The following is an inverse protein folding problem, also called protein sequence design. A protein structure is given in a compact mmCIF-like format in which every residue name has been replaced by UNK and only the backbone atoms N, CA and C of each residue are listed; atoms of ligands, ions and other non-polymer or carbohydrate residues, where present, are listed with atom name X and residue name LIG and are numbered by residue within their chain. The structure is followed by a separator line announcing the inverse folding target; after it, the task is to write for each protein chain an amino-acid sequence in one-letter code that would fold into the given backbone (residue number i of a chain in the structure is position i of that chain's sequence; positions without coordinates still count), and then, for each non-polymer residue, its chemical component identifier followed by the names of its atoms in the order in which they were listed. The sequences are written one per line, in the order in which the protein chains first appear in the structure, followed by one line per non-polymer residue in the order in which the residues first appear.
data_IF_398081423195
#
_entry.id   IF_398081423195
#
_cell.length_a   1.000
_cell.length_b   1.000
_cell.length_c   1.000
_cell.angle_alpha   90.00
_cell.angle_beta   90.00
_cell.angle_gamma   90.00
#
_symmetry.space_group_name_H-M   'P 1'
#
loop_
_entity.id
_entity.type
_entity.pdbx_description
1 polymer ?
#
# COMPACT_ATOMS: atom_id res chain seq x y z
N UNK A 1 38.36 -69.20 18.45
CA UNK A 1 37.69 -68.14 19.04
C UNK A 1 37.74 -66.87 18.27
N UNK A 2 36.38 -65.99 18.07
CA UNK A 2 35.97 -64.76 17.20
C UNK A 2 35.53 -64.27 18.59
N UNK A 3 36.28 -63.02 18.47
CA UNK A 3 35.63 -61.65 19.33
C UNK A 3 35.26 -61.12 17.94
N UNK A 4 33.85 -60.38 18.37
CA UNK A 4 33.02 -59.63 17.93
C UNK A 4 32.86 -58.28 18.65
N UNK A 5 33.81 -57.96 17.51
CA UNK A 5 33.69 -56.30 18.65
C UNK A 5 32.49 -55.60 17.81
N UNK A 6 31.34 -55.20 18.84
CA UNK A 6 30.26 -54.26 18.56
C UNK A 6 30.70 -52.45 18.78
N UNK A 7 30.73 -51.92 17.65
CA UNK A 7 31.00 -50.81 17.78
C UNK A 7 29.58 -50.33 17.86
N UNK A 8 29.54 -49.55 19.42
CA UNK A 8 28.40 -48.55 19.86
C UNK A 8 28.35 -47.60 19.03
N UNK A 9 27.45 -46.83 18.17
CA UNK A 9 27.32 -45.65 17.64
C UNK A 9 26.65 -44.70 18.76
N UNK A 10 27.38 -43.95 19.90
CA UNK A 10 26.62 -42.79 20.57
C UNK A 10 26.12 -41.87 19.30
N UNK A 11 25.24 -41.73 18.84
CA UNK A 11 24.38 -40.22 18.44
C UNK A 11 24.07 -39.25 19.47
N UNK A 12 25.50 -38.37 19.07
CA UNK A 12 25.07 -37.31 19.82
C UNK A 12 24.26 -36.26 18.72
N UNK A 13 23.35 -36.19 19.36
CA UNK A 13 22.31 -35.56 18.97
C UNK A 13 22.40 -33.91 19.96
N UNK A 14 23.30 -33.05 19.71
CA UNK A 14 23.99 -31.97 19.74
C UNK A 14 22.10 -31.12 19.37
N UNK A 15 21.08 -30.70 20.81
CA UNK A 15 20.48 -29.64 20.23
C UNK A 15 20.89 -28.56 19.82
N UNK A 16 20.31 -28.43 17.78
CA UNK A 16 20.65 -26.72 17.69
C UNK A 16 19.41 -26.37 18.02
N UNK A 17 20.17 -25.13 19.47
CA UNK A 17 19.01 -24.13 19.56
C UNK A 17 19.51 -23.30 18.37
N UNK A 18 18.80 -23.25 17.90
CA UNK A 18 17.66 -22.05 17.08
C UNK A 18 18.09 -20.68 17.91
N UNK A 19 19.08 -20.45 18.05
CA UNK A 19 18.80 -19.04 18.96
C UNK A 19 18.27 -17.76 17.91
N UNK A 20 17.03 -18.21 17.22
CA UNK A 20 16.43 -17.33 16.47
C UNK A 20 16.54 -15.47 17.06
N UNK A 21 17.80 -15.14 16.95
CA UNK A 21 17.81 -13.31 16.97
C UNK A 21 16.28 -13.11 16.77
N UNK A 22 15.52 -12.82 17.96
CA UNK A 22 14.18 -11.55 18.14
C UNK A 22 14.81 -10.43 17.69
N UNK A 23 14.87 -9.68 16.20
CA UNK A 23 15.21 -8.76 16.01
C UNK A 23 14.29 -8.04 16.78
N UNK A 24 14.58 -7.20 17.88
CA UNK A 24 14.06 -6.50 18.59
C UNK A 24 13.26 -5.65 17.58
N UNK A 25 11.87 -5.77 17.17
CA UNK A 25 10.38 -5.35 16.03
C UNK A 25 10.52 -3.24 17.04
N UNK A 26 11.32 -3.14 15.99
CA UNK A 26 11.11 -1.37 16.68
C UNK A 26 9.93 -0.99 16.03
N UNK A 27 9.46 -0.40 17.15
CA UNK A 27 8.15 -0.18 17.49
C UNK A 27 7.86 1.05 16.23
N UNK A 28 6.81 1.21 15.70
CA UNK A 28 6.20 1.86 14.61
C UNK A 28 5.89 3.10 15.13
N UNK A 29 6.77 4.27 14.76
CA UNK A 29 6.40 5.74 15.45
C UNK A 29 6.21 6.34 14.53
N UNK A 30 5.09 7.47 14.44
CA UNK A 30 4.58 8.17 13.82
C UNK A 30 6.24 9.84 13.59
N UNK A 31 6.30 9.65 12.22
CA UNK A 31 7.48 10.42 12.16
C UNK A 31 9.23 10.07 12.20
N UNK A 32 9.38 9.02 12.67
CA UNK A 32 10.52 7.99 12.70
C UNK A 32 10.75 7.23 11.78
N UNK A 33 9.72 6.36 12.06
CA UNK A 33 9.88 4.80 11.05
C UNK A 33 8.46 4.43 10.37
N UNK A 34 7.22 5.17 10.82
CA UNK A 34 6.16 5.22 10.39
C UNK A 34 5.51 6.39 9.38
N UNK A 35 4.72 6.32 8.00
CA UNK A 35 4.25 7.11 7.72
C UNK A 35 3.14 8.43 8.66
N UNK A 36 2.81 9.48 8.54
CA UNK A 36 1.42 9.99 8.23
C UNK A 36 0.31 9.22 8.06
N UNK A 37 -0.72 9.64 8.69
CA UNK A 37 -2.02 9.33 7.86
C UNK A 37 -2.54 10.18 6.81
N UNK A 38 -2.99 10.18 6.04
CA UNK A 38 -3.82 11.05 5.41
C UNK A 38 -5.35 11.20 5.21
N UNK A 39 -6.08 12.13 5.26
CA UNK A 39 -7.09 12.18 5.24
C UNK A 39 -8.36 12.08 3.86
N UNK A 40 -7.73 10.99 3.21
CA UNK A 40 -8.18 10.68 2.23
C UNK A 40 -7.29 8.90 1.89
N UNK A 41 -8.53 7.84 1.37
CA UNK A 41 -8.27 6.70 0.75
C UNK A 41 -9.36 5.96 0.17
N UNK A 42 -8.71 4.73 -0.56
CA UNK A 42 -9.56 3.87 -1.13
C UNK A 42 -10.65 2.89 0.06
N UNK A 43 -11.98 2.83 -0.65
CA UNK A 43 -12.67 2.11 0.46
C UNK A 43 -12.60 0.88 0.44
N UNK A 44 -12.70 0.49 1.78
CA UNK A 44 -13.02 -0.56 2.42
C UNK A 44 -13.41 -1.91 1.38
N UNK A 45 -12.82 -2.80 0.98
CA UNK A 45 -12.69 -3.94 -0.18
C UNK A 45 -13.05 -3.28 -1.84
N UNK A 46 -12.33 -2.14 -2.11
CA UNK A 46 -12.79 -1.84 -3.14
C UNK A 46 -11.54 -2.23 -3.93
N UNK A 47 -12.60 -3.02 -5.26
CA UNK A 47 -12.04 -3.43 -6.06
C UNK A 47 -11.33 -1.63 -6.94
N UNK A 48 -10.01 -1.46 -6.81
CA UNK A 48 -9.80 -0.05 -8.17
C UNK A 48 -9.06 -0.48 -9.15
N UNK A 49 -10.11 -0.54 -10.31
CA UNK A 49 -9.62 0.00 -12.06
C UNK A 49 -8.43 0.76 -12.01
N UNK A 50 -7.22 -0.11 -12.90
CA UNK A 50 -5.82 0.25 -12.73
C UNK A 50 -5.93 0.75 -14.48
N UNK A 51 -5.75 1.74 -14.95
CA UNK A 51 -5.56 2.43 -16.63
C UNK A 51 -4.02 3.01 -16.57
N UNK A 52 -3.40 2.56 -17.44
CA UNK A 52 -2.20 3.02 -18.52
C UNK A 52 -3.05 3.63 -19.58
N UNK A 53 -1.94 5.14 -19.57
CA UNK A 53 -2.30 5.76 -20.59
C UNK A 53 -1.59 5.39 -21.41
N UNK A 54 -1.93 4.95 -22.68
CA UNK A 54 -1.92 4.39 -24.24
C UNK A 54 -0.42 5.08 -24.05
N UNK A 55 0.22 4.22 -24.65
CA UNK A 55 1.84 4.29 -25.59
C UNK A 55 2.93 5.40 -24.49
N UNK A 56 2.10 5.05 -23.23
CA UNK A 56 3.43 5.62 -22.16
C UNK A 56 4.45 5.21 -21.22
N UNK A 57 4.23 3.71 -22.06
CA UNK A 57 5.41 2.34 -21.22
C UNK A 57 5.56 1.41 -21.56
N UNK A 58 6.91 1.02 -22.18
CA UNK A 58 7.68 -0.02 -22.57
C UNK A 58 6.87 -1.28 -21.52
N UNK A 59 6.81 -2.49 -22.44
CA UNK A 59 6.33 -3.51 -22.08
C UNK A 59 7.22 -4.16 -20.27
N UNK A 60 8.33 -3.73 -20.18
CA UNK A 60 9.51 -3.71 -19.17
C UNK A 60 8.65 -2.92 -17.93
N UNK A 61 8.26 -1.69 -17.92
CA UNK A 61 7.66 -0.64 -17.28
C UNK A 61 6.46 -1.09 -16.93
N UNK A 62 5.67 -1.41 -18.15
CA UNK A 62 4.38 -1.88 -17.11
C UNK A 62 4.70 -3.37 -16.47
N UNK A 63 5.19 -4.48 -16.72
CA UNK A 63 5.54 -5.43 -15.77
C UNK A 63 5.98 -5.07 -14.50
N UNK A 64 6.74 -3.84 -14.51
CA UNK A 64 7.21 -3.48 -12.86
C UNK A 64 5.72 -2.41 -12.97
N UNK A 65 5.07 -2.07 -13.27
CA UNK A 65 4.06 -1.37 -12.41
C UNK A 65 2.80 -2.33 -12.04
N UNK A 66 2.49 -3.29 -12.71
CA UNK A 66 1.68 -4.63 -12.68
C UNK A 66 2.05 -5.28 -11.41
N UNK A 67 3.72 -5.34 -11.05
CA UNK A 67 3.71 -5.97 -9.74
C UNK A 67 3.80 -5.30 -8.78
N UNK A 68 3.92 -3.83 -8.72
CA UNK A 68 3.39 -3.46 -7.77
C UNK A 68 1.93 -3.16 -7.39
N UNK A 69 1.33 -3.46 -8.37
CA UNK A 69 0.07 -3.09 -8.08
C UNK A 69 -0.26 -4.51 -7.34
N UNK A 70 -0.01 -5.70 -7.57
CA UNK A 70 0.41 -7.33 -7.01
C UNK A 70 0.82 -7.13 -5.32
N UNK A 71 1.54 -6.43 -5.11
CA UNK A 71 2.37 -6.00 -4.13
C UNK A 71 1.09 -5.66 -3.33
N UNK A 72 0.79 -4.64 -3.69
CA UNK A 72 -0.26 -3.90 -2.53
C UNK A 72 -1.54 -4.57 -2.11
N UNK A 73 -2.18 -4.86 -3.83
CA UNK A 73 -3.09 -6.29 -3.39
C UNK A 73 -2.62 -7.53 -2.17
N UNK A 74 -1.64 -7.69 -2.33
CA UNK A 74 -1.64 -8.91 -1.52
C UNK A 74 -1.62 -8.61 0.04
N UNK A 75 -1.63 -7.31 0.59
CA UNK A 75 -1.25 -6.39 1.76
C UNK A 75 -2.80 -6.39 2.30
N UNK A 76 -3.71 -6.39 1.30
CA UNK A 76 -5.24 -5.91 1.47
C UNK A 76 -5.77 -6.93 2.21
N UNK A 77 -5.41 -8.47 2.91
CA UNK A 77 -5.95 -9.06 4.31
C UNK A 77 -5.29 -8.66 5.57
N UNK A 78 -4.06 -8.64 4.93
CA UNK A 78 -3.11 -8.39 6.38
C UNK A 78 -3.07 -6.90 6.89
N UNK A 79 -3.34 -5.94 6.52
CA UNK A 79 -3.92 -4.56 6.78
C UNK A 79 -5.71 -4.12 7.12
N UNK A 80 -6.57 -5.18 6.88
CA UNK A 80 -7.86 -5.25 6.76
C UNK A 80 -8.49 -3.86 5.66
N UNK A 81 -7.63 -3.95 4.91
CA UNK A 81 -7.99 -2.85 3.94
C UNK A 81 -8.91 -3.67 2.63
N UNK A 82 -8.77 -4.75 2.61
CA UNK A 82 -9.53 -5.44 1.49
C UNK A 82 -9.41 -4.89 0.06
N UNK A 83 -8.65 -3.90 -0.23
CA UNK A 83 -8.12 -3.18 -1.46
C UNK A 83 -7.51 -4.17 -2.51
N UNK A 84 -8.27 -4.32 -3.52
CA UNK A 84 -7.70 -5.28 -4.88
C UNK A 84 -7.23 -4.14 -5.91
N UNK A 85 -5.57 -3.74 -6.35
CA UNK A 85 -5.87 -3.38 -7.48
C UNK A 85 -5.88 -4.26 -9.06
N UNK A 86 -6.61 -3.60 -10.00
CA UNK A 86 -6.85 -4.30 -11.17
C UNK A 86 -6.57 -3.95 -12.12
N UNK A 87 -5.73 -4.17 -13.36
CA UNK A 87 -5.59 -3.69 -14.30
C UNK A 87 -6.90 -4.03 -15.20
N UNK A 88 -7.37 -2.57 -16.12
CA UNK A 88 -8.50 -2.52 -16.50
C UNK A 88 -8.10 -2.53 -18.05
N UNK A 89 -7.04 -2.14 -18.72
CA UNK A 89 -6.70 -1.79 -20.03
C UNK A 89 -5.79 -0.44 -20.00
N UNK A 90 -5.65 0.25 -21.22
CA UNK A 90 -5.40 1.27 -21.55
C UNK A 90 -6.13 2.58 -22.06
N UNK A 91 -5.98 3.64 -21.55
CA UNK A 91 -6.99 4.69 -21.76
C UNK A 91 -6.15 5.47 -22.39
N UNK A 92 -6.87 6.59 -23.42
CA UNK A 92 -6.47 8.25 -23.99
C UNK A 92 -6.13 9.00 -23.12
N UNK A 93 -6.31 8.92 -21.75
CA UNK A 93 -6.29 9.96 -20.80
C UNK A 93 -6.75 9.31 -19.40
N UNK A 94 -7.02 10.64 -18.64
CA UNK A 94 -7.73 9.93 -17.05
C UNK A 94 -8.56 9.76 -17.32
N UNK A 95 -9.02 8.66 -16.53
CA UNK A 95 -10.73 7.78 -16.51
C UNK A 95 -11.11 8.59 -15.18
N UNK A 96 -12.39 9.23 -15.31
CA UNK A 96 -13.43 9.37 -14.46
C UNK A 96 -14.43 8.52 -14.12
N UNK A 97 -14.28 7.33 -13.31
CA UNK A 97 -15.24 6.24 -12.92
C UNK A 97 -15.06 5.69 -11.41
N UNK A 98 -16.18 5.11 -10.73
CA UNK A 98 -16.16 5.09 -9.77
C UNK A 98 -14.99 3.95 -9.32
N UNK A 99 -13.91 4.07 -8.05
CA UNK A 99 -12.91 3.44 -7.93
C UNK A 99 -12.20 3.38 -9.12
N UNK A 100 -11.60 4.40 -9.78
CA UNK A 100 -10.40 4.41 -10.82
C UNK A 100 -9.30 5.05 -10.75
N UNK A 101 -8.09 4.40 -10.86
CA UNK A 101 -7.50 4.91 -10.77
C UNK A 101 -6.25 5.10 -12.26
N UNK A 102 -5.75 5.91 -13.31
CA UNK A 102 -5.40 6.29 -14.01
C UNK A 102 -3.84 6.60 -14.02
N UNK A 103 -2.72 5.97 -14.83
CA UNK A 103 -1.61 6.05 -14.41
C UNK A 103 -0.73 6.82 -15.63
N UNK A 104 0.03 7.21 -15.67
CA UNK A 104 0.44 8.43 -16.87
C UNK A 104 1.74 8.78 -16.82
N UNK A 105 2.46 9.41 -17.87
CA UNK A 105 3.53 10.25 -17.96
C UNK A 105 3.63 11.35 -17.98
N UNK A 106 4.33 12.17 -17.21
CA UNK A 106 4.04 13.69 -17.33
C UNK A 106 5.85 13.88 -16.77
N UNK A 107 6.10 15.34 -17.30
CA UNK A 107 6.94 16.24 -17.11
C UNK A 107 7.25 16.62 -15.59
N UNK A 108 7.35 15.80 -14.65
CA UNK A 108 6.98 15.77 -13.15
C UNK A 108 8.57 16.99 -12.83
N UNK A 109 9.56 16.36 -12.84
CA UNK A 109 10.69 16.66 -12.16
C UNK A 109 11.24 18.39 -13.01
N UNK A 110 10.15 18.67 -14.54
CA UNK A 110 10.50 20.09 -14.90
C UNK A 110 9.47 21.09 -14.31
N UNK A 111 8.43 20.57 -13.56
CA UNK A 111 7.71 21.50 -13.42
C UNK A 111 8.01 21.69 -11.42
N UNK A 112 8.47 20.59 -10.94
CA UNK A 112 8.87 21.02 -9.23
C UNK A 112 10.19 19.66 -9.51
N UNK A 113 11.13 20.48 -9.21
CA UNK A 113 12.42 19.53 -9.38
C UNK A 113 12.98 18.54 -7.74
N UNK A 114 11.70 18.58 -7.10
CA UNK A 114 11.98 17.82 -5.76
C UNK A 114 11.18 16.49 -5.98
N UNK A 115 10.46 16.88 -7.22
CA UNK A 115 9.50 15.31 -7.32
C UNK A 115 9.47 14.74 -8.73
N UNK A 116 9.39 13.21 -8.99
CA UNK A 116 9.52 12.51 -9.62
C UNK A 116 8.27 12.23 -9.83
N UNK A 117 7.26 11.88 -8.87
CA UNK A 117 5.77 11.35 -9.20
C UNK A 117 4.32 11.81 -8.40
N UNK A 118 3.33 12.10 -8.52
CA UNK A 118 2.30 12.64 -7.77
C UNK A 118 1.69 11.75 -7.50
N UNK A 119 0.49 11.76 -6.71
CA UNK A 119 -0.43 10.98 -6.74
C UNK A 119 -1.58 12.49 -6.52
N UNK A 120 -2.81 12.40 -7.53
CA UNK A 120 -3.98 13.49 -7.36
C UNK A 120 -4.73 12.86 -7.45
N UNK A 121 -5.42 13.13 -6.26
CA UNK A 121 -6.87 12.74 -5.60
C UNK A 121 -7.91 13.33 -6.70
N UNK A 122 -8.83 12.76 -7.37
CA UNK A 122 -9.70 13.57 -8.42
C UNK A 122 -10.76 13.76 -7.85
N UNK A 123 -11.69 12.81 -7.21
CA UNK A 123 -12.95 13.16 -6.69
C UNK A 123 -12.94 11.93 -5.45
N UNK A 124 -13.11 12.69 -4.49
CA UNK A 124 -13.35 12.01 -3.09
C UNK A 124 -15.29 12.94 -2.42
N UNK A 125 -15.03 11.57 -1.84
CA UNK A 125 -16.71 12.13 -0.94
C UNK A 125 -16.02 13.22 0.33
N UNK A 126 -16.95 13.55 0.46
CA UNK A 126 -17.27 14.45 2.10
C UNK A 126 -16.50 13.66 3.21
N UNK A 127 -16.15 12.81 3.55
CA UNK A 127 -14.98 11.51 4.48
C UNK A 127 -14.09 11.43 3.49
N UNK A 128 -13.56 11.79 2.53
CA UNK A 128 -12.35 11.78 2.37
C UNK A 128 -12.02 10.21 1.54
N UNK A 129 -13.60 9.43 1.19
CA UNK A 129 -13.27 8.48 0.53
C UNK A 129 -13.23 8.46 -1.47
N UNK A 130 -11.78 8.12 -1.42
CA UNK A 130 -11.44 7.74 -2.74
C UNK A 130 -12.77 7.66 -3.83
N UNK A 131 -12.85 7.95 -4.60
CA UNK A 131 -13.85 7.81 -6.02
C UNK A 131 -12.73 7.48 -7.61
N UNK A 132 -11.96 8.70 -7.43
CA UNK A 132 -10.73 8.63 -8.63
C UNK A 132 -9.58 9.33 -8.18
N UNK A 133 -8.57 8.60 -8.56
CA UNK A 133 -7.52 9.67 -9.05
C UNK A 133 -6.27 8.71 -10.18
N UNK A 134 -5.69 9.70 -10.02
CA UNK A 134 -4.35 9.77 -11.39
C UNK A 134 -2.74 9.63 -10.47
N UNK A 135 -1.81 8.86 -10.83
CA UNK A 135 -0.26 8.90 -10.44
C UNK A 135 0.44 9.29 -11.81
N UNK A 136 0.97 10.77 -11.95
CA UNK A 136 1.42 11.45 -12.74
C UNK A 136 2.91 10.90 -12.38
N UNK A 137 3.96 9.93 -13.29
CA UNK A 137 5.16 9.50 -13.06
C UNK A 137 5.90 10.05 -14.46
N UNK A 138 7.02 10.72 -13.71
CA UNK A 138 7.85 11.53 -14.56
C UNK A 138 8.63 11.07 -15.61
N UNK A 139 8.49 11.86 -16.74
CA UNK A 139 9.11 11.11 -17.77
C UNK A 139 10.47 10.78 -18.48
N UNK A 140 11.60 11.66 -17.51
CA UNK A 140 12.91 11.62 -17.43
C UNK A 140 12.99 9.99 -16.56
N UNK A 141 12.71 9.32 -15.98
CA UNK A 141 12.62 8.12 -15.30
C UNK A 141 12.39 7.19 -16.42
N UNK A 142 13.50 6.20 -17.14
CA UNK A 142 13.27 5.97 -17.78
C UNK A 142 13.36 3.91 -17.05
N UNK A 143 14.17 4.20 -15.95
CA UNK A 143 14.51 2.44 -15.66
C UNK A 143 13.10 2.31 -14.79
N UNK A 144 12.83 0.87 -15.31
CA UNK A 144 11.36 -0.11 -14.47
C UNK A 144 11.32 -0.45 -13.46
N UNK A 145 12.97 -0.45 -12.52
CA UNK A 145 12.85 -0.61 -11.25
C UNK A 145 12.40 0.83 -10.35
N UNK A 146 13.24 2.36 -10.95
CA UNK A 146 12.80 3.42 -10.01
C UNK A 146 11.61 3.96 -10.19
N UNK A 147 10.73 3.13 -11.81
CA UNK A 147 9.14 3.50 -11.66
C UNK A 147 8.42 2.58 -10.69
N UNK A 148 8.89 1.44 -10.64
CA UNK A 148 7.99 0.57 -9.67
C UNK A 148 8.33 1.01 -8.16
N UNK A 149 8.97 1.88 -7.83
CA UNK A 149 9.22 2.75 -6.63
C UNK A 149 8.28 3.80 -5.99
N UNK A 150 8.80 4.50 -7.60
CA UNK A 150 7.60 5.59 -7.66
C UNK A 150 5.97 5.51 -7.48
N UNK A 151 5.80 4.58 -8.18
CA UNK A 151 4.16 3.94 -8.28
C UNK A 151 4.41 3.22 -6.64
N UNK A 152 4.94 2.47 -6.25
CA UNK A 152 4.63 2.03 -4.92
C UNK A 152 4.37 2.91 -4.00
N UNK A 153 5.05 4.15 -4.16
CA UNK A 153 4.99 5.37 -2.84
C UNK A 153 3.51 6.09 -3.21
N UNK A 154 3.35 6.13 -4.61
CA UNK A 154 2.16 7.10 -4.80
C UNK A 154 1.14 5.96 -4.52
N UNK A 155 0.96 4.72 -4.69
CA UNK A 155 -0.54 3.91 -4.07
C UNK A 155 -0.44 3.77 -2.92
N UNK A 156 0.74 4.11 -2.12
CA UNK A 156 0.39 4.31 -0.78
C UNK A 156 -0.58 5.47 -0.44
N UNK A 157 -0.02 6.82 -0.83
CA UNK A 157 -0.98 7.80 -0.78
C UNK A 157 -2.41 7.30 -0.88
N UNK A 158 -2.82 6.38 -2.10
CA UNK A 158 -4.25 5.85 -2.47
C UNK A 158 -4.53 5.48 -1.15
N UNK A 159 -3.53 4.65 -0.12
CA UNK A 159 -4.26 3.67 0.45
C UNK A 159 -4.36 4.66 1.82
N UNK A 160 -3.84 5.74 2.06
CA UNK A 160 -4.34 6.89 3.22
C UNK A 160 -2.80 6.99 3.83
N UNK A 161 -1.65 6.72 3.15
CA UNK A 161 -0.55 7.16 4.08
C UNK A 161 -0.36 8.32 3.05
N UNK A 162 0.29 9.16 3.93
CA UNK A 162 1.27 10.74 3.94
C UNK A 162 2.75 10.33 4.17
N UNK A 163 3.31 11.48 3.12
CA UNK A 163 4.60 11.58 3.26
C UNK A 163 5.31 11.49 4.40
N UNK A 164 6.57 10.95 5.15
CA UNK A 164 7.19 11.05 5.85
C UNK A 164 9.00 11.45 5.94
N UNK A 165 8.56 12.90 5.99
CA UNK A 165 10.00 13.63 5.12
C UNK A 165 11.23 13.36 6.74
N UNK A 166 10.48 13.16 7.77
CA UNK A 166 11.37 12.81 9.18
C UNK A 166 11.93 11.58 9.23
N UNK A 167 11.01 10.48 8.30
CA UNK A 167 11.10 8.68 8.14
C UNK A 167 12.71 8.80 8.26
N UNK A 168 13.42 7.82 8.90
CA UNK A 168 14.64 6.99 8.59
C UNK A 168 14.88 6.61 7.12
N UNK A 169 15.33 6.83 6.41
CA UNK A 169 15.63 6.23 4.96
C UNK A 169 15.41 4.33 5.26
N UNK A 170 14.56 4.22 4.19
CA UNK A 170 14.75 2.46 4.17
C UNK A 170 13.03 1.94 4.99
N UNK A 171 12.64 2.83 6.29
CA UNK A 171 12.02 2.70 7.09
C UNK A 171 10.45 2.88 6.86
N UNK A 172 10.28 3.23 5.59
CA UNK A 172 8.74 3.30 5.21
C UNK A 172 8.81 3.71 3.27
N UNK A 173 7.63 3.00 3.04
CA UNK A 173 7.99 3.35 1.14
C UNK A 173 7.80 4.76 0.75
N UNK A 174 7.24 5.60 2.23
CA UNK A 174 6.49 7.07 2.18
C UNK A 174 7.40 7.82 2.46
N UNK A 175 9.10 7.28 2.93
CA UNK A 175 9.80 8.36 2.61
C UNK A 175 10.33 9.04 1.62
N UNK A 176 10.19 10.44 1.32
CA UNK A 176 10.69 11.16 0.39
C UNK A 176 12.22 10.72 -0.57
N UNK A 177 11.79 10.87 -1.63
CA UNK A 177 13.16 10.13 -2.47
C UNK A 177 14.33 10.87 -3.02
N UNK A 178 15.24 11.07 -2.43
CA UNK A 178 16.59 11.46 -2.93
C UNK A 178 16.97 11.96 -3.82
N UNK A 179 16.54 12.11 -4.95
CA UNK A 179 16.54 12.23 -6.22
C UNK A 179 16.82 10.65 -7.43
N UNK A 180 16.84 10.59 -8.15
CA UNK A 180 16.56 9.48 -9.60
C UNK A 180 17.64 8.59 -9.33
N UNK A 181 19.00 8.73 -8.44
CA UNK A 181 19.96 8.05 -8.19
C UNK A 181 20.26 6.74 -6.86
N UNK A 182 18.83 7.17 -6.22
CA UNK A 182 18.82 6.51 -4.92
C UNK A 182 17.19 6.51 -4.20
N UNK A 183 16.56 4.89 -5.09
CA UNK A 183 16.26 4.21 -4.85
C UNK A 183 16.08 4.13 -3.43
N UNK A 184 14.77 4.48 -2.63
CA UNK A 184 14.92 4.10 -0.76
C UNK A 184 15.09 2.47 -0.48
N UNK A 185 15.50 2.15 -1.78
CA UNK A 185 15.50 0.39 -1.48
C UNK A 185 14.22 -0.44 -1.24
N UNK A 186 13.50 0.03 -1.04
CA UNK A 186 11.90 -0.42 -0.99
C UNK A 186 11.15 -0.38 -2.31
N UNK A 187 10.65 -1.52 -2.61
CA UNK A 187 9.85 -1.73 -3.75
C UNK A 187 8.72 -2.25 -3.50
N UNK A 188 7.92 -2.39 -2.38
CA UNK A 188 6.66 -2.09 -1.46
C UNK A 188 6.54 -1.70 0.43
N UNK A 189 5.89 -2.05 0.95
CA UNK A 189 5.37 -1.22 1.94
C UNK A 189 6.45 -1.70 3.01
N UNK A 190 6.66 -1.43 3.71
CA UNK A 190 7.23 -1.86 5.37
C UNK A 190 6.29 -2.29 6.25
N UNK A 191 7.19 -3.06 7.25
CA UNK A 191 5.68 -3.63 8.21
C UNK A 191 5.50 -2.15 9.23
N UNK A 192 5.79 -0.92 9.15
CA UNK A 192 5.50 0.31 9.61
C UNK A 192 4.20 0.74 8.87
N UNK A 193 4.55 0.70 7.40
CA UNK A 193 3.54 1.17 6.78
C UNK A 193 2.10 0.25 6.55
N UNK A 194 2.54 -0.77 7.06
CA UNK A 194 1.21 -1.97 6.97
C UNK A 194 0.66 -1.97 8.35
N UNK A 195 1.12 -1.55 9.23
CA UNK A 195 0.69 -1.30 10.61
C UNK A 195 -0.01 -0.33 10.83
N UNK A 196 0.90 1.19 9.81
CA UNK A 196 -0.18 2.06 9.53
C UNK A 196 -1.51 2.51 9.03
N UNK A 197 -1.42 1.65 8.05
CA UNK A 197 -2.93 1.18 7.31
C UNK A 197 -4.15 -0.17 8.14
N UNK A 198 -3.26 -0.90 8.67
CA UNK A 198 -4.16 -1.80 9.06
C UNK A 198 -4.67 -0.71 10.89
N UNK A 199 -4.36 0.04 11.05
CA UNK A 199 -5.19 1.32 12.17
C UNK A 199 -6.06 2.01 11.19
N UNK A 200 -5.80 2.72 10.43
CA UNK A 200 -6.90 3.32 9.11
C UNK A 200 -7.88 2.53 8.58
N UNK A 201 -7.96 1.63 8.76
CA UNK A 201 -9.01 0.36 7.93
C UNK A 201 -9.53 -0.41 9.22
N UNK A 202 -9.25 -0.51 10.17
CA UNK A 202 -9.58 -0.71 11.26
C UNK A 202 -10.48 -0.22 12.02
N UNK A 203 -10.47 1.17 12.03
CA UNK A 203 -10.83 2.36 12.53
C UNK A 203 -11.94 2.78 11.25
N UNK A 204 -11.81 2.22 10.26
CA UNK A 204 -13.15 2.88 9.70
C UNK A 204 -13.97 1.53 9.43
N UNK A 205 -14.01 0.58 9.85
CA UNK A 205 -14.68 -0.83 9.46
C UNK A 205 -15.72 -0.47 10.85
N UNK A 206 -14.86 -0.25 12.30
CA UNK A 206 -15.05 0.11 13.46
C UNK A 206 -16.55 1.11 13.19
N UNK A 207 -16.32 2.22 12.62
CA UNK A 207 -17.16 3.43 12.19
C UNK A 207 -18.37 3.21 11.75
N UNK A 208 -18.05 2.42 10.69
CA UNK A 208 -19.52 1.30 9.32
C UNK A 208 -20.09 0.57 10.54
N UNK A 209 -19.50 -0.03 11.21
CA UNK A 209 -20.54 -1.05 12.02
C UNK A 209 -21.21 -0.47 13.37
N UNK A 210 -20.38 0.84 13.68
CA UNK A 210 -21.65 1.69 14.90
C UNK A 210 -22.57 2.25 13.92
N UNK A 211 -22.44 2.28 12.80
CA UNK A 211 -24.06 3.01 11.98
C UNK A 211 -24.57 2.29 11.61
N UNK A 212 -24.22 0.79 10.88
CA UNK A 212 -25.53 0.17 10.95
C UNK A 212 -26.29 -0.48 12.03
N UNK A 213 -25.44 -0.62 13.45
CA UNK A 213 -26.47 -0.89 14.43
C UNK A 213 -27.04 0.07 15.37
N UNK A 214 -26.62 1.20 14.83
CA UNK A 214 -27.59 2.56 15.25
C UNK A 214 -28.95 2.19 14.10
N UNK A 215 -28.86 2.42 13.20
CA UNK A 215 -29.73 2.16 11.76
C UNK A 215 -31.18 1.13 12.46
N UNK A 216 -30.30 -0.01 12.93
CA UNK A 216 -30.85 -1.23 13.24
C UNK A 216 -31.78 -0.90 14.54
N UNK A 217 -31.38 0.02 15.62
CA UNK A 217 -31.82 0.05 16.99
C UNK A 217 -33.33 0.97 17.00
N UNK A 218 -33.41 2.09 15.90
CA UNK A 218 -34.69 2.69 15.61
C UNK A 218 -36.02 1.84 15.73
N UNK A 219 -36.95 2.00 17.05
CA UNK A 219 -37.91 1.85 16.84
C UNK A 219 -39.14 1.97 15.81
N UNK A 220 -39.54 0.18 15.55
CA UNK A 220 -40.99 0.61 14.79
C UNK A 220 -41.92 2.08 14.76
N UNK A 221 -41.80 2.88 13.35
CA UNK A 221 -42.39 3.84 13.85
C UNK A 221 -44.21 3.44 13.44
N UNK A 222 -44.78 3.85 14.53
CA UNK A 222 -46.14 3.98 14.58
C UNK A 222 -47.09 3.12 15.53
N UNK A 223 -46.76 3.25 16.63
CA UNK A 223 -47.98 2.69 17.66
C UNK A 223 -48.60 3.81 17.49
N UNK A 224 -50.24 3.73 17.19
CA UNK A 224 -51.40 4.82 16.63
C UNK A 224 -51.37 5.14 18.32
N UNK A 225 -51.23 6.46 18.51
CA UNK A 225 -51.72 7.05 19.82
C UNK A 225 -53.51 6.97 19.74
N UNK A 226 -53.94 5.90 20.77
CA UNK A 226 -54.98 6.22 20.69
C UNK A 226 -55.68 7.07 21.68
N UNK A 227 -56.76 7.79 20.79
CA UNK A 227 -57.58 9.05 21.26
C UNK A 227 -58.53 8.68 22.50
#
# INVERSE_FOLDING_TARGET
MKLSFRLLLISILLPLTMAQAQRKQESCTTNRNAPPVSNYHWPIDAEVKVYFVRDMFSSEQREALLEVMRTWTATGSETGSGVKFVFAGESDGPVSCRNCLTVRRREVHKQDKHHYAFFNPMVMDKHGVLMSAWIDLDVGTTKARALNGFMAHEMGHGLGLWDCTTCRKKQTIMNGFPGLNKDNGLLGPSACDLATLKNIYQDERQAVGRLANESTAMPPAGSPRKE
#
